data_IF_888319640332
#
_entry.id   IF_888319640332
#
_cell.length_a   1.000
_cell.length_b   1.000
_cell.length_c   1.000
_cell.angle_alpha   90.00
_cell.angle_beta   90.00
_cell.angle_gamma   90.00
#
_symmetry.space_group_name_H-M   'P 1'
#
loop_
_entity.id
_entity.type
_entity.pdbx_description
1 polymer ?
#
# COMPACT_ATOMS: atom_id res chain seq x y z
N UNK A 1 5.32 16.64 11.56
CA UNK A 1 6.00 16.66 10.19
C UNK A 1 6.42 15.61 9.67
N UNK A 2 5.59 14.98 8.55
CA UNK A 2 5.39 13.86 8.27
C UNK A 2 6.27 13.79 6.43
N UNK A 3 7.65 13.14 7.01
CA UNK A 3 8.83 13.47 5.82
C UNK A 3 7.66 12.26 5.34
N UNK A 4 7.96 11.84 3.81
CA UNK A 4 7.35 11.35 2.67
C UNK A 4 7.36 9.72 2.96
N UNK A 5 7.67 9.26 4.23
CA UNK A 5 7.72 8.13 4.14
C UNK A 5 8.65 7.33 3.18
N UNK A 6 9.74 7.69 2.48
CA UNK A 6 10.34 7.25 1.77
C UNK A 6 11.39 6.38 2.15
N UNK A 7 11.90 5.06 1.76
CA UNK A 7 13.14 4.06 2.32
C UNK A 7 14.14 4.93 3.09
N UNK A 8 14.70 6.30 2.29
CA UNK A 8 15.96 6.56 3.46
C UNK A 8 15.30 7.28 4.68
N UNK A 9 14.10 7.84 3.97
CA UNK A 9 13.91 8.45 5.45
C UNK A 9 13.10 7.67 6.79
N UNK A 10 12.63 6.30 6.48
CA UNK A 10 12.26 5.37 7.13
C UNK A 10 13.64 4.47 8.15
N UNK A 11 14.74 4.78 7.46
CA UNK A 11 15.85 4.50 7.67
C UNK A 11 16.60 5.30 9.17
N UNK A 12 16.35 6.50 8.77
CA UNK A 12 16.71 7.80 9.26
C UNK A 12 15.98 7.87 10.52
N UNK A 13 14.13 7.68 10.45
CA UNK A 13 13.68 7.73 11.65
C UNK A 13 13.54 6.21 12.85
N UNK A 14 13.95 5.17 12.14
CA UNK A 14 14.10 3.88 12.57
C UNK A 14 15.46 3.68 12.90
N UNK A 15 16.73 3.81 12.49
CA UNK A 15 18.05 3.99 13.04
C UNK A 15 18.35 2.88 12.59
N UNK A 16 17.73 2.19 11.27
CA UNK A 16 18.06 0.61 10.28
C UNK A 16 18.47 1.19 9.25
N UNK A 17 19.67 0.32 8.57
CA UNK A 17 20.45 0.79 7.32
C UNK A 17 19.17 0.52 6.05
N UNK A 18 19.46 1.23 5.34
CA UNK A 18 18.23 1.51 3.95
C UNK A 18 18.20 -0.17 3.79
N UNK A 19 19.52 -0.86 3.20
CA UNK A 19 19.26 -2.22 2.43
C UNK A 19 18.60 -3.26 3.73
N UNK A 20 18.65 -3.16 5.07
CA UNK A 20 17.53 -3.72 5.92
C UNK A 20 16.38 -3.15 5.90
N UNK A 21 16.07 -2.00 5.61
CA UNK A 21 14.50 -1.70 5.40
C UNK A 21 14.13 -2.19 4.30
N UNK A 22 14.86 -2.15 2.59
CA UNK A 22 14.67 -2.69 1.49
C UNK A 22 14.08 -4.21 1.80
N UNK A 23 15.25 -5.06 2.65
CA UNK A 23 15.47 -6.40 2.48
C UNK A 23 14.19 -7.03 3.11
N UNK A 24 13.44 -6.14 4.56
CA UNK A 24 12.16 -6.41 5.19
C UNK A 24 11.31 -6.16 4.02
N UNK A 25 11.03 -5.23 3.71
CA UNK A 25 9.58 -4.96 2.63
C UNK A 25 9.72 -5.92 1.12
N UNK A 26 11.01 -6.53 1.30
CA UNK A 26 10.70 -6.96 -0.07
C UNK A 26 10.38 -8.80 0.19
N UNK A 27 11.05 -8.82 1.55
CA UNK A 27 11.28 -10.08 1.92
C UNK A 27 10.17 -10.33 2.88
N UNK A 28 9.33 -9.76 3.27
CA UNK A 28 8.03 -9.42 3.69
C UNK A 28 6.77 -10.46 3.58
N UNK A 29 6.44 -11.53 3.97
CA UNK A 29 5.24 -11.96 3.96
C UNK A 29 3.93 -12.05 4.66
N UNK A 30 4.20 -10.39 4.91
CA UNK A 30 2.84 -9.73 5.78
C UNK A 30 1.49 -10.09 4.75
N UNK A 31 0.57 -10.61 5.02
CA UNK A 31 -0.94 -10.49 5.15
C UNK A 31 -1.41 -9.49 5.81
N UNK A 32 -3.03 -8.92 4.65
CA UNK A 32 -3.65 -8.07 5.51
C UNK A 32 -4.52 -9.05 6.59
N UNK A 33 -4.70 -8.76 7.39
CA UNK A 33 -5.50 -9.31 8.58
C UNK A 33 -6.83 -9.02 8.64
N UNK A 34 -7.74 -9.21 8.91
CA UNK A 34 -9.17 -8.53 8.97
C UNK A 34 -9.60 -8.72 10.13
N UNK A 35 -10.21 -7.50 11.02
CA UNK A 35 -10.47 -7.48 12.06
C UNK A 35 -11.73 -7.82 12.45
N UNK A 36 -12.30 -8.04 11.18
CA UNK A 36 -13.96 -8.24 11.09
C UNK A 36 -14.32 -9.11 9.93
N UNK A 37 -15.20 -9.87 9.98
CA UNK A 37 -15.62 -10.96 8.93
C UNK A 37 -16.95 -9.96 8.17
N UNK A 38 -17.31 -9.19 8.28
CA UNK A 38 -18.59 -8.18 7.66
C UNK A 38 -18.08 -6.93 8.40
N UNK A 39 -18.64 -6.53 7.45
CA UNK A 39 -18.36 -4.68 7.15
C UNK A 39 -19.95 -4.05 6.91
N UNK A 40 -20.26 -2.89 7.80
CA UNK A 40 -21.48 -2.15 7.12
C UNK A 40 -21.28 -1.50 6.08
N UNK A 41 -20.29 -0.51 5.63
CA UNK A 41 -19.64 0.17 4.42
C UNK A 41 -18.00 0.09 4.72
N UNK A 42 -18.18 0.08 3.16
CA UNK A 42 -16.44 0.49 3.04
C UNK A 42 -15.97 1.49 1.78
N UNK A 43 -15.35 2.37 2.46
CA UNK A 43 -14.56 3.73 1.20
C UNK A 43 -13.60 2.89 0.64
N UNK A 44 -14.32 3.41 -0.65
CA UNK A 44 -13.44 2.68 -2.17
C UNK A 44 -12.85 4.06 -2.80
N UNK A 45 -11.23 4.05 -2.72
CA UNK A 45 -10.50 4.98 -3.52
C UNK A 45 -9.53 4.38 -4.82
N UNK A 46 -9.03 5.47 -5.07
CA UNK A 46 -8.21 5.06 -6.33
C UNK A 46 -7.44 5.99 -6.75
N UNK A 47 -5.55 5.53 -7.11
CA UNK A 47 -4.82 6.09 -7.65
C UNK A 47 -3.81 5.91 -8.03
N UNK A 48 -3.27 6.53 -8.63
CA UNK A 48 -2.47 6.07 -10.02
C UNK A 48 -0.62 6.40 -9.82
N UNK A 49 -0.09 5.64 -10.59
CA UNK A 49 1.72 6.19 -10.18
C UNK A 49 2.72 5.36 -10.95
N UNK A 50 3.50 5.74 -11.44
CA UNK A 50 4.59 5.26 -12.54
C UNK A 50 5.64 4.43 -11.59
N UNK A 51 5.82 3.24 -12.44
CA UNK A 51 6.68 2.34 -12.11
C UNK A 51 8.00 2.28 -12.86
N UNK A 52 8.83 2.69 -12.16
CA UNK A 52 10.11 2.22 -12.99
C UNK A 52 10.76 3.38 -14.35
N UNK A 53 9.29 3.85 -14.82
CA UNK A 53 9.36 4.61 -16.23
C UNK A 53 7.74 5.15 -16.58
N UNK A 54 7.44 5.94 -17.38
CA UNK A 54 6.17 7.17 -17.18
C UNK A 54 5.62 6.55 -18.12
N UNK A 55 5.60 4.62 -18.96
CA UNK A 55 4.57 4.08 -20.10
C UNK A 55 4.13 3.47 -18.71
N UNK A 56 4.96 2.63 -18.20
CA UNK A 56 4.39 2.06 -16.86
C UNK A 56 3.10 2.44 -15.86
N UNK A 57 2.36 2.73 -15.92
CA UNK A 57 1.23 3.28 -15.05
C UNK A 57 0.89 2.34 -14.67
N UNK A 58 1.01 2.59 -13.20
CA UNK A 58 0.20 1.27 -12.23
C UNK A 58 -1.01 1.82 -11.33
N UNK A 59 -2.17 1.58 -10.96
CA UNK A 59 -3.02 1.94 -10.39
C UNK A 59 -3.19 0.46 -8.99
N UNK A 60 -3.57 1.84 -7.59
CA UNK A 60 -4.02 0.64 -6.67
C UNK A 60 -5.73 1.15 -6.71
N UNK A 61 -6.63 0.46 -6.45
CA UNK A 61 -7.74 0.54 -5.78
C UNK A 61 -7.51 -0.05 -4.64
N UNK A 62 -8.49 0.52 -3.13
CA UNK A 62 -8.31 -0.45 -2.27
C UNK A 62 -9.85 0.11 -1.52
N UNK A 63 -9.98 -0.89 -0.76
CA UNK A 63 -11.11 -1.05 0.02
C UNK A 63 -11.04 -0.52 1.72
N UNK A 64 -11.19 0.36 2.21
CA UNK A 64 -10.86 1.05 3.73
C UNK A 64 -12.25 0.90 4.12
N UNK A 65 -12.07 0.54 5.80
CA UNK A 65 -13.52 0.67 6.85
C UNK A 65 -12.53 1.69 7.82
N UNK A 66 -13.66 3.02 7.90
CA UNK A 66 -13.44 4.08 8.46
C UNK A 66 -13.12 3.75 9.81
N UNK A 67 -14.18 2.82 10.34
CA UNK A 67 -14.04 2.79 12.22
C UNK A 67 -12.94 2.19 12.43
N UNK A 68 -12.84 1.20 12.10
CA UNK A 68 -11.41 0.37 12.28
C UNK A 68 -10.03 0.99 12.06
N UNK A 69 -9.75 1.73 11.10
CA UNK A 69 -8.88 1.99 10.27
C UNK A 69 -7.97 0.94 8.97
N UNK A 70 -8.74 0.18 9.01
CA UNK A 70 -8.50 -1.24 8.35
C UNK A 70 -8.17 -0.98 6.53
N UNK A 71 -7.30 -1.63 5.95
CA UNK A 71 -7.65 -1.63 4.75
C UNK A 71 -7.99 -3.23 4.58
N UNK A 72 -8.85 -3.47 4.00
CA UNK A 72 -9.69 -4.43 3.70
C UNK A 72 -9.39 -5.01 2.58
N UNK A 73 -9.45 -5.12 1.90
CA UNK A 73 -8.97 -5.29 -0.19
C UNK A 73 -7.87 -4.34 -0.35
N UNK A 74 -7.40 -5.05 -1.17
CA UNK A 74 -6.41 -4.00 -2.43
C UNK A 74 -6.20 -5.03 -3.85
N UNK A 75 -6.46 -4.18 -5.03
CA UNK A 75 -5.82 -4.59 -6.32
C UNK A 75 -4.78 -3.53 -6.35
N UNK A 76 -3.54 -4.19 -7.28
CA UNK A 76 -2.58 -3.15 -7.86
C UNK A 76 -2.49 -3.65 -9.48
N UNK A 77 -2.25 -2.95 -10.56
CA UNK A 77 -2.34 -3.17 -11.86
C UNK A 77 -2.29 -2.55 -12.38
N UNK A 78 -2.48 -2.74 -14.26
CA UNK A 78 -2.83 -2.02 -15.10
C UNK A 78 -4.32 -1.70 -14.71
N UNK A 79 -4.60 -0.39 -15.39
CA UNK A 79 -6.44 0.16 -15.36
C UNK A 79 -6.73 -1.00 -16.88
N UNK A 80 -7.71 -2.23 -15.92
CA UNK A 80 -8.14 -3.10 -17.02
C UNK A 80 -9.88 -3.29 -16.31
N UNK A 81 -10.03 -3.61 -17.23
CA UNK A 81 -12.17 -4.35 -16.58
C UNK A 81 -11.65 -5.14 -15.28
N UNK A 82 -10.94 -5.84 -15.37
CA UNK A 82 -10.70 -6.77 -14.21
C UNK A 82 -9.95 -6.06 -13.21
N UNK A 83 -9.59 -5.15 -12.62
CA UNK A 83 -8.61 -4.30 -11.84
C UNK A 83 -10.17 -3.34 -11.19
N UNK A 84 -11.43 -3.08 -12.09
CA UNK A 84 -12.76 -2.17 -11.45
C UNK A 84 -13.99 -3.16 -11.22
#
# INVERSE_FOLDING_TARGET
MVRGSGIRDIAEVERISIGKVLRTLTESTYEIQHQQSHYESLEVDEFWNFVGNKKNKQWLIYAYHRETGEIVAYVWGKRDLATV
#
